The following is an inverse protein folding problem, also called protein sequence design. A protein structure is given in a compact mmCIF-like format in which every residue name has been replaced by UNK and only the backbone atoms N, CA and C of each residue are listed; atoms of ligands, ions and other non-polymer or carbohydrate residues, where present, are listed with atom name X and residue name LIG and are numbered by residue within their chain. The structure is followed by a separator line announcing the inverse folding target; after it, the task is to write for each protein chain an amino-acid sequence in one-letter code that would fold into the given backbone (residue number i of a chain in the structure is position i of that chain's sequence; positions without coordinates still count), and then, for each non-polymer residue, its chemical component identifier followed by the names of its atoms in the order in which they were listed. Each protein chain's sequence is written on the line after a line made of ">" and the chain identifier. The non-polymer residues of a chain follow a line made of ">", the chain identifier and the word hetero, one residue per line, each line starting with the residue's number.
data_IF_075444784963
#
_entry.id   IF_075444784963
#
_cell.length_a   1.000
_cell.length_b   1.000
_cell.length_c   1.000
_cell.angle_alpha   90.00
_cell.angle_beta   90.00
_cell.angle_gamma   90.00
#
_symmetry.space_group_name_H-M   'P 1'
#
loop_
_entity.id
_entity.type
_entity.pdbx_description
1 polymer ?
#
# COMPACT_ATOMS: atom_id res chain seq x y z
N UNK A 1 7.33 -6.75 -17.38
CA UNK A 1 6.89 -7.10 -15.49
C UNK A 1 7.12 -5.61 -15.32
N UNK A 2 8.76 -5.34 -14.54
CA UNK A 2 9.14 -4.03 -14.08
C UNK A 2 8.59 -2.48 -14.73
N UNK A 3 8.38 -2.65 -16.10
CA UNK A 3 7.92 -1.34 -16.96
C UNK A 3 6.21 -0.88 -16.62
N UNK A 4 5.87 -2.05 -16.75
CA UNK A 4 4.17 -2.38 -16.54
C UNK A 4 3.75 -1.98 -15.55
N UNK A 5 4.62 -2.50 -14.41
CA UNK A 5 4.35 -1.97 -12.57
C UNK A 5 5.05 -0.93 -12.58
N UNK A 6 5.51 -0.31 -13.23
CA UNK A 6 5.96 1.95 -13.19
C UNK A 6 4.92 2.42 -13.51
N UNK A 7 4.41 1.94 -14.63
CA UNK A 7 3.56 2.78 -15.63
C UNK A 7 1.77 2.94 -14.89
N UNK A 8 1.24 1.67 -14.54
CA UNK A 8 0.31 1.72 -13.20
C UNK A 8 0.84 2.15 -11.93
N UNK A 9 1.77 2.35 -11.85
CA UNK A 9 1.88 3.27 -10.15
C UNK A 9 1.55 4.98 -10.87
N UNK A 10 2.65 5.00 -11.91
CA UNK A 10 3.15 6.55 -11.74
C UNK A 10 1.23 6.84 -12.55
N UNK A 11 0.42 6.10 -13.32
CA UNK A 11 -1.10 6.58 -13.79
C UNK A 11 -1.95 6.92 -11.94
N UNK A 12 -1.58 6.38 -10.88
CA UNK A 12 -2.06 6.60 -9.87
C UNK A 12 -1.48 7.81 -9.23
N UNK A 13 -0.45 7.89 -9.27
CA UNK A 13 0.48 8.94 -8.74
C UNK A 13 -0.25 10.25 -9.24
N UNK A 14 -0.47 10.40 -10.84
CA UNK A 14 -0.61 11.51 -11.10
C UNK A 14 -2.37 12.17 -11.18
N UNK A 15 -3.03 11.10 -10.22
CA UNK A 15 -4.11 11.52 -9.89
C UNK A 15 -4.15 12.25 -8.27
N UNK A 16 -3.19 12.55 -8.31
CA UNK A 16 -3.20 13.64 -6.56
C UNK A 16 -3.10 14.96 -7.14
N UNK A 17 -3.93 15.29 -6.57
CA UNK A 17 -4.18 17.02 -7.20
C UNK A 17 -2.67 17.98 -6.49
N UNK A 18 -2.07 17.61 -5.47
CA UNK A 18 -1.47 18.07 -5.23
C UNK A 18 0.33 17.68 -4.93
N UNK A 19 1.11 18.28 -4.87
CA UNK A 19 2.32 17.57 -4.94
C UNK A 19 2.64 16.75 -3.76
N UNK A 20 1.77 17.28 -2.60
CA UNK A 20 2.07 15.84 -1.05
C UNK A 20 1.08 14.42 -1.27
N UNK A 21 -0.24 14.78 -1.94
CA UNK A 21 -1.25 13.84 -2.07
C UNK A 21 -0.73 12.96 -3.20
N UNK A 22 -0.09 13.31 -4.29
CA UNK A 22 0.49 12.43 -5.26
C UNK A 22 1.65 11.83 -5.24
N UNK A 23 2.62 12.13 -3.80
CA UNK A 23 3.18 11.66 -3.09
C UNK A 23 3.14 10.27 -2.54
N UNK A 24 1.61 10.80 -1.56
CA UNK A 24 1.40 9.99 -0.37
C UNK A 24 0.59 8.74 -1.90
N UNK A 25 0.12 9.19 -2.52
CA UNK A 25 -0.95 8.15 -3.82
C UNK A 25 0.46 6.79 -4.36
N UNK A 26 2.11 7.72 -4.19
CA UNK A 26 2.66 6.96 -4.88
C UNK A 26 3.10 6.26 -4.00
N UNK A 27 2.81 6.40 -2.53
CA UNK A 27 3.59 5.50 -1.46
C UNK A 27 2.81 4.69 -1.73
N UNK A 28 1.29 4.38 -1.18
CA UNK A 28 0.46 3.70 -0.89
C UNK A 28 0.25 3.08 -2.56
N UNK A 29 -0.11 3.21 -3.56
CA UNK A 29 -0.05 2.18 -4.21
C UNK A 29 1.17 1.28 -4.44
N UNK A 30 2.43 2.03 -4.35
CA UNK A 30 3.46 1.03 -4.66
C UNK A 30 3.54 -0.23 -3.56
N UNK A 31 3.55 0.46 -2.23
CA UNK A 31 3.76 -0.41 -1.11
C UNK A 31 2.99 -1.62 -0.92
N UNK A 32 1.37 -1.49 -1.76
CA UNK A 32 0.37 -2.16 -1.53
C UNK A 32 0.64 -3.47 -2.83
N UNK A 33 1.38 -2.60 -3.92
CA UNK A 33 1.71 -3.45 -4.78
C UNK A 33 3.07 -4.76 -4.44
N UNK A 34 3.80 -3.77 -3.68
CA UNK A 34 4.93 -5.09 -2.95
C UNK A 34 4.49 -6.06 -1.91
N UNK A 35 3.54 -5.48 -0.96
CA UNK A 35 2.80 -6.59 -0.09
C UNK A 35 2.12 -7.35 -1.15
N UNK A 36 1.80 -7.24 -1.58
CA UNK A 36 1.34 -8.07 -2.86
C UNK A 36 1.98 -9.55 -3.59
N UNK A 37 3.07 -8.36 -3.74
CA UNK A 37 3.80 -9.34 -4.54
C UNK A 37 4.92 -10.33 -3.70
N UNK A 38 4.92 -10.28 -2.63
CA UNK A 38 5.91 -10.57 -1.41
C UNK A 38 4.93 -11.70 -1.00
N UNK A 39 3.36 -11.54 -1.16
CA UNK A 39 2.72 -12.50 -0.05
C UNK A 39 2.51 -13.81 -1.38
N UNK A 40 1.94 -13.41 -2.41
CA UNK A 40 1.71 -14.47 -3.49
C UNK A 40 3.54 -15.21 -3.98
N UNK A 41 4.21 -15.19 -3.84
CA UNK A 41 5.59 -15.18 -4.53
C UNK A 41 5.98 -16.30 -3.47
N UNK A 42 6.58 -17.54 -3.77
CA UNK A 42 7.27 -17.90 -3.17
C UNK A 42 8.83 -18.38 -2.93
N UNK A 43 9.18 -17.83 -4.27
CA UNK A 43 10.80 -17.92 -4.66
C UNK A 43 11.13 -16.65 -4.41
N UNK A 44 10.62 -15.39 -4.34
CA UNK A 44 10.80 -14.19 -4.12
C UNK A 44 13.02 -13.44 -4.20
N UNK A 45 13.80 -13.31 -5.04
CA UNK A 45 14.80 -12.75 -4.35
C UNK A 45 14.52 -11.06 -3.95
N UNK A 46 14.22 -11.12 -2.58
CA UNK A 46 13.59 -9.52 -2.04
C UNK A 46 14.98 -8.90 -2.34
N UNK A 47 16.27 -9.01 -2.12
CA UNK A 47 17.57 -8.53 -2.60
C UNK A 47 17.24 -7.72 -3.73
N UNK A 48 17.12 -8.35 -4.81
CA UNK A 48 16.64 -7.83 -6.30
C UNK A 48 16.02 -6.87 -6.21
N UNK A 49 15.01 -7.41 -6.11
CA UNK A 49 13.30 -6.77 -5.92
C UNK A 49 13.48 -4.93 -5.14
N UNK A 50 13.80 -5.34 -3.92
CA UNK A 50 14.23 -4.19 -3.31
C UNK A 50 15.37 -2.96 -4.26
N UNK A 51 16.24 -3.76 -4.42
CA UNK A 51 17.13 -3.06 -5.40
C UNK A 51 16.33 -2.40 -6.75
N UNK A 52 15.48 -2.55 -7.17
CA UNK A 52 15.18 -2.14 -8.37
C UNK A 52 13.82 -1.39 -7.67
N UNK A 53 13.13 -1.88 -7.03
CA UNK A 53 12.51 -0.63 -6.12
C UNK A 53 12.86 0.52 -5.34
N UNK A 54 13.73 0.61 -5.24
CA UNK A 54 14.69 1.67 -4.04
C UNK A 54 15.14 2.70 -5.59
N UNK A 55 15.46 1.84 -6.70
CA UNK A 55 15.77 2.70 -8.08
C UNK A 55 14.67 3.75 -8.56
N UNK A 56 13.59 2.94 -8.65
CA UNK A 56 12.21 3.47 -8.72
C UNK A 56 11.73 4.53 -8.30
N UNK A 57 11.81 4.14 -6.97
CA UNK A 57 11.76 5.18 -5.77
C UNK A 57 12.34 6.76 -5.62
N UNK A 58 13.69 6.84 -6.30
CA UNK A 58 14.57 7.40 -6.19
C UNK A 58 14.74 8.45 -7.19
N UNK A 59 14.45 7.73 -8.28
CA UNK A 59 13.93 8.00 -9.44
C UNK A 59 12.70 9.26 -9.97
N UNK A 60 11.30 8.52 -9.08
CA UNK A 60 10.67 9.47 -8.60
C UNK A 60 10.27 10.32 -7.38
N UNK A 61 10.53 9.83 -6.67
CA UNK A 61 10.53 11.08 -5.53
C UNK A 61 11.82 11.61 -4.70
N UNK A 62 13.07 11.13 -5.28
CA UNK A 62 14.04 11.60 -5.12
C UNK A 62 15.27 10.98 -3.39
N UNK A 63 16.38 11.38 -3.11
CA UNK A 63 16.92 11.11 -2.11
C UNK A 63 16.17 11.03 -0.39
N UNK A 64 16.26 9.96 0.02
CA UNK A 64 15.60 10.08 1.13
C UNK A 64 14.61 9.41 1.39
N UNK A 65 13.75 8.75 0.49
CA UNK A 65 12.89 7.37 0.07
C UNK A 65 13.08 6.50 -0.64
N UNK A 66 13.00 5.08 0.25
CA UNK A 66 13.23 3.95 -0.14
C UNK A 66 12.14 3.25 0.19
N UNK A 67 12.01 1.93 0.06
CA UNK A 67 11.19 0.78 0.36
C UNK A 67 10.41 0.58 1.78
N UNK A 68 11.70 0.71 2.25
CA UNK A 68 11.25 0.71 4.06
C UNK A 68 10.97 2.10 4.52
N UNK A 69 10.55 3.36 4.08
CA UNK A 69 10.18 4.61 4.29
C UNK A 69 8.86 4.34 3.60
N UNK A 70 8.42 4.01 2.87
CA UNK A 70 7.47 3.94 2.34
C UNK A 70 6.23 2.94 3.33
N UNK A 71 6.87 1.67 3.23
CA UNK A 71 6.15 0.33 4.33
C UNK A 71 5.74 1.31 5.81
N UNK A 72 6.99 2.18 6.02
CA UNK A 72 6.90 3.32 7.40
C UNK A 72 5.29 3.85 7.13
N UNK A 73 5.69 4.49 6.36
CA UNK A 73 4.31 5.64 5.92
C UNK A 73 2.88 5.11 5.89
N UNK A 74 3.11 3.46 5.84
CA UNK A 74 1.62 2.83 5.57
C UNK A 74 1.45 2.18 6.62
N UNK A 75 2.50 2.26 8.06
CA UNK A 75 2.16 1.79 8.99
C UNK A 75 1.74 3.15 9.89
N UNK A 76 1.61 4.43 9.60
CA UNK A 76 1.51 5.17 10.32
C UNK A 76 0.04 6.04 9.89
N UNK A 77 -0.45 7.15 10.62
CA UNK A 77 -1.58 7.69 10.31
C UNK A 77 -1.76 8.38 8.70
N UNK A 78 -0.64 9.04 8.68
CA UNK A 78 -1.16 9.45 7.25
C UNK A 78 -1.75 8.81 6.07
N UNK A 79 -1.55 7.61 6.34
CA UNK A 79 -2.14 6.73 5.06
C UNK A 79 -3.22 6.74 5.20
N UNK A 80 -3.94 6.88 6.16
CA UNK A 80 -5.76 6.86 6.27
C UNK A 80 -6.47 7.73 5.42
N UNK A 81 -5.91 8.50 5.24
CA UNK A 81 -6.65 9.58 4.33
C UNK A 81 -6.31 9.05 2.51
N UNK A 82 -5.43 8.90 3.04
CA UNK A 82 -5.25 8.20 1.18
C UNK A 82 -6.32 6.94 1.08
N UNK A 83 -6.07 5.72 1.88
CA UNK A 83 -6.92 5.15 2.29
C UNK A 83 -8.55 4.90 2.06
N UNK A 84 -9.11 6.19 3.04
CA UNK A 84 -9.93 6.89 2.84
C UNK A 84 -10.44 7.24 1.30
N UNK A 85 -9.52 8.04 0.40
CA UNK A 85 -9.95 8.58 -0.70
C UNK A 85 -10.27 7.93 -2.05
N UNK A 86 -11.91 8.49 -2.16
CA UNK A 86 -12.34 8.19 -3.75
C UNK A 86 -11.10 8.15 -4.75
N UNK A 87 -10.82 8.83 -4.91
CA UNK A 87 -9.91 8.93 -5.97
C UNK A 87 -8.71 8.61 -6.17
N UNK A 88 -8.45 7.96 -5.10
CA UNK A 88 -6.97 6.87 -5.08
C UNK A 88 -7.94 5.64 -5.19
N UNK A 89 -8.66 5.08 -4.78
CA UNK A 89 -9.25 3.38 -4.99
C UNK A 89 -9.73 3.71 -5.67
N UNK A 90 -10.41 4.87 -6.64
CA UNK A 90 -10.62 4.38 -8.11
C UNK A 90 -9.60 4.12 -9.17
N UNK A 91 -8.46 5.22 -8.69
CA UNK A 91 -7.20 5.20 -9.72
C UNK A 91 -6.95 4.17 -9.78
N UNK A 92 -6.40 2.93 -8.32
CA UNK A 92 -5.82 2.49 -8.16
C UNK A 92 -6.55 0.99 -8.51
N UNK A 93 -7.76 1.06 -8.13
CA UNK A 93 -8.55 -0.44 -8.95
C UNK A 93 -8.71 -0.61 -10.68
N UNK A 94 -8.81 0.97 -10.75
CA UNK A 94 -8.41 0.86 -12.48
C UNK A 94 -6.98 0.44 -13.10
N UNK A 95 -6.08 0.76 -12.55
CA UNK A 95 -4.52 0.88 -13.21
C UNK A 95 -3.93 -0.70 -12.68
N UNK A 96 -4.23 -0.78 -10.89
CA UNK A 96 -3.51 -1.83 -10.33
C UNK A 96 -4.64 -2.99 -9.61
N UNK A 97 -5.19 -2.99 -10.79
CA UNK A 97 -6.00 -4.02 -10.74
C UNK A 97 -6.03 -5.20 -10.34
N UNK A 98 -4.65 -5.99 -10.57
CA UNK A 98 -4.08 -7.17 -9.76
C UNK A 98 -3.95 -7.34 -8.23
N UNK A 99 -4.29 -6.07 -7.80
CA UNK A 99 -4.53 -6.24 -6.38
C UNK A 99 -6.06 -5.85 -5.87
N UNK A 100 -6.89 -6.54 -5.28
CA UNK A 100 -8.38 -5.95 -5.14
C UNK A 100 -8.67 -5.39 -4.12
N UNK A 101 -9.63 -4.28 -3.68
CA UNK A 101 -9.42 -3.28 -2.73
C UNK A 101 -9.73 -3.74 -1.56
N UNK A 102 -10.52 -5.23 -1.07
CA UNK A 102 -11.14 -5.62 -0.78
C UNK A 102 -9.37 -6.85 0.35
N UNK A 103 -8.21 -6.80 -0.51
CA UNK A 103 -7.71 -7.45 -0.16
C UNK A 103 -6.94 -6.54 0.82
N UNK A 104 -6.73 -5.28 0.75
CA UNK A 104 -5.91 -3.74 1.36
C UNK A 104 -6.02 -4.11 2.63
N UNK A 105 -6.79 -4.16 3.31
CA UNK A 105 -6.70 -4.17 4.89
C UNK A 105 -6.39 -5.92 5.27
N UNK A 106 -5.94 -6.72 4.34
CA UNK A 106 -4.60 -7.93 4.69
C UNK A 106 -3.62 -7.11 4.64
N UNK A 107 -3.04 -6.63 3.76
CA UNK A 107 -1.76 -6.41 2.82
C UNK A 107 -1.61 -5.29 4.24
N UNK A 108 -1.99 -4.43 4.85
CA UNK A 108 -1.87 -3.50 5.83
C UNK A 108 -1.63 -4.30 7.27
N UNK A 109 -2.35 -5.41 7.58
CA UNK A 109 -2.18 -6.21 8.87
C UNK A 109 -1.00 -6.99 8.66
N UNK A 110 -0.37 -7.39 7.39
CA UNK A 110 0.93 -7.74 7.07
C UNK A 110 2.15 -7.19 7.74
N UNK A 111 2.49 -5.72 6.93
CA UNK A 111 2.92 -4.60 7.42
C UNK A 111 2.94 -4.18 8.66
N UNK A 112 1.71 -4.34 9.12
CA UNK A 112 1.81 -3.67 10.64
C UNK A 112 2.40 -4.61 11.27
N UNK A 113 2.64 -6.13 11.39
CA UNK A 113 2.55 -7.04 12.12
C UNK A 113 4.49 -7.53 11.78
N UNK A 114 4.98 -6.91 10.73
CA UNK A 114 6.20 -6.63 10.35
C UNK A 114 6.99 -5.49 11.43
N UNK A 115 6.50 -4.57 11.07
CA UNK A 115 6.58 -3.37 11.73
C UNK A 115 6.73 -3.46 12.91
N UNK A 116 5.68 -4.12 13.85
CA UNK A 116 5.88 -5.13 15.40
C UNK A 116 6.92 -5.71 15.45
N UNK A 117 7.31 -6.46 14.70
CA UNK A 117 8.16 -7.37 15.20
C UNK A 117 10.05 -6.91 14.71
N UNK A 118 9.52 -5.65 14.11
CA UNK A 118 11.19 -5.30 13.94
C UNK A 118 11.29 -3.81 15.16
N UNK A 119 10.00 -2.82 15.48
CA UNK A 119 9.71 -2.15 17.08
C UNK A 119 10.47 -2.70 18.27
N UNK A 120 9.36 -3.79 18.41
CA UNK A 120 8.90 -4.92 19.97
C UNK A 120 7.61 -3.27 20.02
N UNK A 121 7.25 -2.66 19.73
CA UNK A 121 6.22 -1.98 20.05
C UNK A 121 4.84 -2.79 19.74
N UNK A 122 3.78 -2.58 20.52
CA UNK A 122 2.59 -3.20 20.71
C UNK A 122 1.59 -2.17 19.36
N UNK A 123 1.30 -2.96 18.14
CA UNK A 123 -0.02 -2.32 17.54
C UNK A 123 -1.33 -2.09 18.20
N UNK A 124 -0.67 -0.24 17.89
CA UNK A 124 -1.94 0.62 18.17
C UNK A 124 -2.09 1.62 17.36
N UNK A 125 -3.21 2.47 17.09
CA UNK A 125 -3.68 3.91 16.45
C UNK A 125 -4.36 3.75 14.85
N UNK A 126 -4.27 4.66 14.20
CA UNK A 126 -5.25 4.72 13.41
C UNK A 126 -5.76 4.09 12.15
N UNK A 127 -3.84 3.57 11.76
CA UNK A 127 -4.06 1.76 10.71
C UNK A 127 -5.22 1.05 10.98
N UNK A 128 -4.79 0.27 11.91
CA UNK A 128 -5.28 -0.51 13.27
C UNK A 128 -6.94 -0.61 13.55
N UNK A 129 -7.27 1.11 13.46
CA UNK A 129 -8.70 0.90 13.42
C UNK A 129 -9.57 1.10 12.59
N UNK A 130 -8.76 1.66 11.35
CA UNK A 130 -9.15 1.70 9.87
C UNK A 130 -9.26 -0.10 9.32
N UNK A 131 -8.72 -1.01 9.85
CA UNK A 131 -8.64 -2.02 9.24
C UNK A 131 -9.85 -2.78 9.63
N UNK A 132 -9.92 -2.44 11.17
CA UNK A 132 -10.86 -3.22 11.93
C UNK A 132 -12.02 -2.47 11.36
N UNK A 133 -12.49 -1.44 10.88
CA UNK A 133 -13.80 -1.04 10.26
C UNK A 133 -14.23 -1.25 8.96
N UNK A 134 -13.24 -2.17 8.31
CA UNK A 134 -13.04 -2.47 7.27
C UNK A 134 -13.55 -3.59 7.14
N UNK A 135 -12.57 -4.53 8.20
CA UNK A 135 -14.07 -6.29 8.49
C UNK A 135 -15.06 -6.35 9.00
N UNK A 136 -15.38 -5.27 9.86
CA UNK A 136 -16.49 -5.06 10.23
C UNK A 136 -17.34 -4.85 8.99
N UNK A 137 -17.23 -3.77 8.14
CA UNK A 137 -17.70 -3.77 6.81
C UNK A 137 -18.24 -4.22 5.72
N UNK A 138 -17.00 -5.69 5.46
CA UNK A 138 -17.03 -6.89 4.87
C UNK A 138 -17.63 -7.70 5.39
N UNK A 139 -18.05 -7.97 7.03
CA UNK A 139 -18.89 -8.90 7.60
C UNK A 139 -20.13 -9.00 7.26
N UNK A 140 -19.95 -7.52 7.49
CA UNK A 140 -21.97 -6.96 7.41
C UNK A 140 -22.34 -7.16 5.58
N UNK A 141 -21.21 -6.66 4.91
CA UNK A 141 -21.95 -6.88 3.39
C UNK A 141 -21.95 -8.59 2.90
N UNK A 142 -21.49 -9.84 3.92
CA UNK A 142 -21.33 -10.93 3.37
C UNK A 142 -22.83 -11.78 4.15
N UNK A 143 -23.60 -11.04 4.74
CA UNK A 143 -24.66 -11.85 5.19
C UNK A 143 -25.67 -11.91 4.42
N UNK A 144 -26.36 -12.49 4.32
CA UNK A 144 -27.22 -12.60 3.00
C UNK A 144 -28.69 -11.81 4.05
N UNK A 145 -29.57 -11.42 2.95
CA UNK A 145 -31.15 -11.10 3.68
C UNK A 145 -31.77 -11.77 3.98
N UNK A 146 -32.12 -11.92 5.09
CA UNK A 146 -33.15 -13.03 5.90
C UNK A 146 -34.52 -13.07 5.32
#
# INVERSE_FOLDING_TARGET
>A
MEKVLRDKILAVTRRGPTREIATDFFRVALGLMYLDGIMTDEEVDFKRLDKHLNRFIYQTLGKGHTITSILQFMSGRKVVPVLESEVFLTAFSQYCNEVPLDKIPVLLSVNLAVAKQISGLELDGPVLEWIERQKIKQAAENVPPG
#
